data_IF_441621616586
#
_entry.id   IF_441621616586
#
_cell.length_a   1.000
_cell.length_b   1.000
_cell.length_c   1.000
_cell.angle_alpha   90.00
_cell.angle_beta   90.00
_cell.angle_gamma   90.00
#
_symmetry.space_group_name_H-M   'P 1'
#
loop_
_entity.id
_entity.type
_entity.pdbx_description
1 polymer ?
#
# COMPACT_ATOMS: atom_id res chain seq x y z
N UNK A 1 -19.40 -11.75 8.42
CA UNK A 1 -19.12 -12.87 6.51
C UNK A 1 -18.67 -14.09 7.29
N UNK A 2 -19.09 -15.40 5.98
CA UNK A 2 -18.31 -16.74 6.40
C UNK A 2 -18.15 -16.98 5.35
N UNK A 3 -17.25 -18.03 5.23
CA UNK A 3 -16.90 -19.00 3.99
C UNK A 3 -17.06 -20.04 4.47
N UNK A 4 -17.73 -21.16 3.31
CA UNK A 4 -17.80 -22.80 3.36
C UNK A 4 -16.20 -22.95 2.91
N UNK A 5 -15.53 -23.63 4.28
CA UNK A 5 -14.37 -24.53 3.72
C UNK A 5 -14.30 -25.83 3.65
N UNK A 6 -15.38 -26.34 3.64
CA UNK A 6 -16.14 -27.47 2.70
C UNK A 6 -15.77 -27.06 1.17
N UNK A 7 -16.21 -26.06 0.56
CA UNK A 7 -15.92 -26.27 -1.01
C UNK A 7 -14.63 -26.11 -1.46
N UNK A 8 -15.04 -26.76 -2.76
CA UNK A 8 -13.29 -26.74 -3.62
C UNK A 8 -12.97 -25.14 -3.57
N UNK A 9 -13.55 -24.29 -4.07
CA UNK A 9 -12.99 -22.70 -3.90
C UNK A 9 -12.10 -22.40 -3.26
N UNK A 10 -12.85 -22.91 -1.75
CA UNK A 10 -12.03 -22.17 -0.81
C UNK A 10 -10.68 -23.22 -0.61
N UNK A 11 -10.67 -24.47 -0.90
CA UNK A 11 -9.29 -25.49 -0.66
C UNK A 11 -8.31 -24.65 -1.91
N UNK A 12 -9.11 -23.79 -2.94
CA UNK A 12 -7.84 -23.64 -4.00
C UNK A 12 -7.78 -22.22 -3.58
N UNK A 13 -8.65 -20.97 -2.94
CA UNK A 13 -7.89 -20.24 -2.67
C UNK A 13 -7.40 -19.90 -1.38
N UNK A 14 -7.38 -21.03 -0.52
CA UNK A 14 -6.30 -21.14 0.67
C UNK A 14 -4.48 -21.37 -0.28
N UNK A 15 -4.33 -21.76 -1.06
CA UNK A 15 -3.01 -21.45 -1.76
C UNK A 15 -2.72 -20.38 -2.66
N UNK A 16 -1.85 -19.54 -2.43
CA UNK A 16 -2.09 -18.47 -2.74
C UNK A 16 -1.54 -18.54 -4.39
N UNK A 17 -0.72 -19.60 -4.53
CA UNK A 17 -0.02 -19.71 -6.11
C UNK A 17 -1.00 -20.32 -6.84
N UNK A 18 -2.29 -20.92 -6.36
CA UNK A 18 -3.08 -22.15 -6.78
C UNK A 18 -2.90 -23.44 -7.19
N UNK A 19 -1.42 -23.78 -6.96
CA UNK A 19 -0.94 -25.33 -6.72
C UNK A 19 -1.56 -25.97 -6.01
N UNK A 20 -2.56 -26.79 -5.93
CA UNK A 20 -3.37 -27.54 -5.06
C UNK A 20 -4.15 -29.03 -5.72
N UNK A 21 -3.14 -29.86 -5.17
CA UNK A 21 -3.62 -31.32 -5.75
C UNK A 21 -5.33 -31.31 -5.24
N UNK A 22 -6.02 -31.07 -6.13
CA UNK A 22 -7.85 -31.74 -5.76
C UNK A 22 -8.10 -32.77 -6.63
N UNK A 23 -6.97 -34.05 -6.60
CA UNK A 23 -7.57 -34.69 -7.14
C UNK A 23 -8.27 -35.95 -6.17
N UNK A 24 -7.90 -35.51 -4.96
CA UNK A 24 -8.42 -36.37 -3.46
C UNK A 24 -9.56 -35.62 -2.79
N UNK A 25 -9.46 -34.35 -3.47
CA UNK A 25 -10.83 -33.51 -2.43
C UNK A 25 -12.28 -34.05 -3.16
N UNK A 26 -13.09 -34.27 -2.11
CA UNK A 26 -14.34 -34.76 -2.46
C UNK A 26 -15.49 -33.64 -1.64
N UNK A 27 -15.96 -33.30 -1.94
CA UNK A 27 -16.76 -31.17 -1.62
C UNK A 27 -17.78 -32.20 -0.85
N UNK A 28 -17.61 -31.50 0.59
CA UNK A 28 -18.69 -32.01 1.69
C UNK A 28 -20.18 -31.92 1.26
N UNK A 29 -21.52 -32.75 1.10
CA UNK A 29 -22.87 -32.39 0.95
C UNK A 29 -23.27 -31.16 1.84
N UNK A 30 -22.81 -30.93 2.84
CA UNK A 30 -22.90 -29.90 3.77
C UNK A 30 -22.30 -28.86 4.31
N UNK A 31 -22.29 -27.47 3.60
CA UNK A 31 -21.67 -26.33 4.25
C UNK A 31 -20.93 -26.54 5.42
N UNK A 32 -19.77 -26.01 5.19
CA UNK A 32 -19.01 -25.68 6.88
C UNK A 32 -18.68 -24.42 6.57
N UNK A 33 -19.44 -23.82 7.55
CA UNK A 33 -19.20 -22.42 7.45
C UNK A 33 -18.07 -22.01 8.90
N UNK A 34 -17.23 -21.32 8.18
CA UNK A 34 -15.98 -20.63 9.17
C UNK A 34 -16.37 -19.14 8.92
N UNK A 35 -16.02 -18.72 10.40
CA UNK A 35 -16.24 -16.95 10.29
C UNK A 35 -15.40 -16.29 10.02
N UNK A 36 -15.23 -15.59 8.94
CA UNK A 36 -13.58 -14.55 8.67
C UNK A 36 -14.43 -12.94 8.93
N UNK A 37 -15.25 -12.55 9.32
CA UNK A 37 -15.64 -11.17 9.98
C UNK A 37 -16.71 -10.97 10.71
N UNK A 38 -17.16 -10.00 11.67
CA UNK A 38 -17.84 -9.96 12.41
C UNK A 38 -18.38 -8.88 12.18
N UNK A 39 -18.34 -7.89 11.25
CA UNK A 39 -18.85 -6.38 11.78
C UNK A 39 -19.48 -5.65 10.28
N UNK A 40 -19.45 -6.94 9.50
CA UNK A 40 -20.03 -6.99 7.74
C UNK A 40 -18.54 -6.66 7.12
N UNK A 41 -17.79 -7.04 7.17
CA UNK A 41 -16.61 -6.69 6.52
C UNK A 41 -16.18 -7.75 6.41
N UNK A 42 -15.16 -8.18 5.62
CA UNK A 42 -14.63 -9.46 5.42
C UNK A 42 -13.31 -9.38 4.47
N UNK A 43 -12.07 -9.63 4.36
CA UNK A 43 -10.86 -10.14 3.19
C UNK A 43 -10.86 -11.47 3.46
N UNK A 44 -10.79 -11.85 2.17
CA UNK A 44 -10.51 -13.30 1.69
C UNK A 44 -9.57 -13.13 0.18
N UNK A 45 -9.18 -14.16 0.09
CA UNK A 45 -8.38 -14.08 -1.07
C UNK A 45 -9.21 -15.51 -2.30
N UNK A 46 -9.30 -14.70 -3.29
CA UNK A 46 -10.15 -15.60 -4.01
C UNK A 46 -9.40 -15.61 -5.73
N UNK A 47 -8.80 -16.52 -6.61
CA UNK A 47 -8.52 -16.49 -7.39
C UNK A 47 -9.29 -16.17 -8.46
N UNK A 48 -10.45 -16.35 -8.80
CA UNK A 48 -11.57 -15.30 -9.66
C UNK A 48 -11.01 -14.18 -9.82
N UNK A 49 -10.64 -13.01 -8.82
CA UNK A 49 -10.39 -11.71 -9.10
C UNK A 49 -9.23 -11.41 -9.37
N UNK A 50 -7.94 -12.18 -9.61
CA UNK A 50 -6.94 -11.74 -9.83
C UNK A 50 -5.81 -12.53 -11.35
N UNK A 51 -5.52 -11.99 -11.76
CA UNK A 51 -4.53 -12.69 -12.92
C UNK A 51 -3.50 -13.95 -11.71
N UNK A 52 -3.23 -15.07 -12.27
CA UNK A 52 -2.55 -16.22 -11.93
C UNK A 52 -1.15 -16.44 -12.47
N UNK A 53 -1.02 -16.34 -13.80
CA UNK A 53 0.03 -16.24 -14.24
C UNK A 53 1.11 -15.25 -14.10
N UNK A 54 2.38 -15.98 -14.21
CA UNK A 54 3.49 -15.26 -14.08
C UNK A 54 4.06 -14.11 -14.94
N UNK A 55 2.93 -14.65 -16.19
CA UNK A 55 3.23 -13.87 -17.59
C UNK A 55 2.31 -12.66 -17.03
N UNK A 56 2.75 -11.24 -17.76
CA UNK A 56 1.68 -9.84 -17.76
C UNK A 56 0.58 -10.65 -18.74
N UNK A 57 -0.57 -10.40 -18.53
CA UNK A 57 -1.67 -10.51 -19.41
C UNK A 57 -1.97 -9.99 -20.29
N UNK A 58 -2.40 -10.01 -21.98
CA UNK A 58 -2.39 -9.04 -22.09
C UNK A 58 -3.82 -8.42 -22.21
N UNK A 59 -3.97 -7.24 -22.54
CA UNK A 59 -5.50 -6.35 -22.22
C UNK A 59 -6.07 -6.85 -23.50
N UNK A 60 -7.42 -6.82 -23.68
CA UNK A 60 -8.70 -7.80 -24.53
C UNK A 60 -8.98 -6.73 -25.51
N UNK A 61 -9.29 -5.07 -24.41
CA UNK A 61 -9.32 -3.60 -25.66
C UNK A 61 -8.54 -2.67 -24.93
N UNK A 62 -8.87 -1.48 -25.47
CA UNK A 62 -7.85 -0.42 -25.23
C UNK A 62 -8.55 0.01 -24.25
N UNK A 63 -8.91 -0.08 -23.15
CA UNK A 63 -9.44 0.04 -21.56
C UNK A 63 -8.55 -0.47 -20.67
N UNK A 64 -8.09 -1.38 -21.31
CA UNK A 64 -6.95 -2.05 -20.15
C UNK A 64 -7.56 -3.25 -20.16
N UNK A 65 -8.66 -3.91 -20.43
CA UNK A 65 -9.28 -4.91 -19.46
C UNK A 65 -8.75 -6.84 -19.73
N UNK A 66 -9.12 -7.11 -18.68
CA UNK A 66 -7.79 -8.36 -18.94
C UNK A 66 -8.93 -9.52 -18.71
N UNK A 67 -9.79 -9.55 -17.89
CA UNK A 67 -10.81 -10.59 -17.78
C UNK A 67 -12.23 -9.76 -16.51
N UNK A 68 -13.30 -10.81 -16.84
CA UNK A 68 -14.38 -9.84 -15.85
C UNK A 68 -14.52 -11.18 -15.21
N UNK A 69 -14.81 -11.15 -14.27
CA UNK A 69 -15.34 -11.87 -12.72
C UNK A 69 -16.10 -11.29 -12.03
N UNK A 70 -16.45 -12.81 -12.20
CA UNK A 70 -17.98 -12.80 -10.83
C UNK A 70 -17.62 -14.12 -9.70
N UNK A 71 -18.12 -13.34 -8.64
CA UNK A 71 -18.54 -14.30 -7.28
C UNK A 71 -19.95 -14.10 -6.69
N UNK A 72 -20.36 -15.48 -6.80
CA UNK A 72 -21.62 -15.46 -6.37
C UNK A 72 -21.40 -15.35 -4.25
N UNK A 73 -22.07 -15.13 -3.94
CA UNK A 73 -22.38 -14.69 -2.53
C UNK A 73 -23.67 -14.89 -2.07
N UNK A 74 -23.77 -15.02 -0.91
CA UNK A 74 -25.10 -15.07 -0.28
C UNK A 74 -25.14 -13.63 0.95
N UNK A 75 -26.32 -13.14 0.79
CA UNK A 75 -26.46 -11.50 1.81
C UNK A 75 -28.34 -12.01 2.24
N UNK A 76 -27.88 -12.55 3.24
CA UNK A 76 -29.18 -12.75 4.27
C UNK A 76 -30.39 -13.80 3.65
N UNK A 77 -29.61 -14.65 3.06
CA UNK A 77 -29.87 -15.83 2.88
C UNK A 77 -30.19 -15.78 1.00
N UNK A 78 -30.63 -14.56 0.76
CA UNK A 78 -30.62 -14.04 -0.80
C UNK A 78 -29.24 -14.28 -1.75
N UNK A 79 -29.01 -15.18 -2.79
CA UNK A 79 -28.54 -15.30 -3.68
C UNK A 79 -28.19 -13.89 -4.70
N UNK A 80 -27.14 -13.57 -4.26
CA UNK A 80 -26.12 -12.35 -4.96
C UNK A 80 -24.71 -12.57 -5.85
N UNK A 81 -24.46 -11.95 -6.71
CA UNK A 81 -23.27 -11.71 -7.76
C UNK A 81 -22.61 -10.63 -7.31
N UNK A 82 -21.40 -10.42 -6.91
CA UNK A 82 -20.33 -9.36 -7.12
C UNK A 82 -19.88 -9.71 -8.35
N UNK A 83 -19.53 -8.54 -9.16
CA UNK A 83 -18.75 -8.99 -10.43
C UNK A 83 -17.96 -7.31 -10.03
N UNK A 84 -17.24 -8.04 -11.34
CA UNK A 84 -16.09 -6.89 -11.92
C UNK A 84 -14.95 -7.14 -13.14
N UNK A 85 -14.43 -6.29 -13.06
CA UNK A 85 -13.28 -5.87 -14.27
C UNK A 85 -11.78 -6.34 -13.52
N UNK A 86 -10.93 -7.25 -14.23
CA UNK A 86 -9.35 -6.52 -14.04
C UNK A 86 -8.81 -6.09 -14.63
N UNK A 87 -8.03 -4.91 -14.52
CA UNK A 87 -7.50 -3.77 -15.22
C UNK A 87 -6.14 -3.85 -15.78
N UNK A 88 -5.44 -4.33 -16.93
CA UNK A 88 -4.27 -3.81 -16.67
C UNK A 88 -3.87 -2.45 -16.62
N UNK A 89 -3.27 -1.98 -15.93
CA UNK A 89 -2.67 -0.33 -15.77
C UNK A 89 -1.60 0.14 -15.99
N UNK A 90 -1.96 1.37 -17.15
CA UNK A 90 -0.10 1.35 -17.79
C UNK A 90 0.74 1.71 -16.35
N UNK A 91 1.86 1.37 -17.02
CA UNK A 91 2.83 1.85 -15.74
C UNK A 91 3.05 3.40 -15.99
N UNK A 92 3.42 4.33 -14.70
CA UNK A 92 3.73 5.27 -14.78
C UNK A 92 4.71 6.38 -15.31
N UNK A 93 4.29 7.20 -16.18
CA UNK A 93 5.62 7.48 -16.63
C UNK A 93 6.87 7.46 -16.35
N UNK A 94 7.65 6.91 -16.43
CA UNK A 94 9.42 7.38 -16.20
C UNK A 94 9.36 8.87 -15.90
N UNK A 95 9.42 9.79 -16.58
CA UNK A 95 9.22 10.92 -16.99
C UNK A 95 8.55 12.00 -15.65
N UNK A 96 7.31 11.27 -15.43
CA UNK A 96 6.98 12.39 -14.00
C UNK A 96 7.97 12.16 -12.83
N UNK A 97 8.27 10.90 -12.74
CA UNK A 97 9.47 10.44 -11.48
C UNK A 97 10.62 11.04 -11.62
N UNK A 98 11.03 10.92 -13.14
CA UNK A 98 12.16 12.31 -13.16
C UNK A 98 11.82 13.62 -12.76
N UNK A 99 11.19 14.25 -13.26
CA UNK A 99 10.52 15.53 -13.14
C UNK A 99 10.33 15.53 -11.91
N UNK A 100 9.10 14.47 -10.95
CA UNK A 100 9.58 14.92 -9.76
C UNK A 100 10.72 14.97 -8.63
N UNK A 101 11.67 14.01 -8.83
CA UNK A 101 13.22 13.90 -8.43
C UNK A 101 13.48 14.98 -8.66
N UNK A 102 13.81 15.20 -10.14
CA UNK A 102 14.19 16.85 -10.45
C UNK A 102 13.98 18.41 -9.49
N UNK A 103 12.65 17.99 -9.53
CA UNK A 103 11.94 19.41 -8.87
C UNK A 103 12.15 19.24 -7.28
N UNK A 104 11.98 18.03 -6.63
CA UNK A 104 12.83 17.72 -5.62
C UNK A 104 14.27 18.21 -5.06
N UNK A 105 15.21 17.46 -6.04
CA UNK A 105 16.54 18.02 -6.23
C UNK A 105 16.53 19.59 -6.11
N UNK A 106 16.08 20.17 -7.12
CA UNK A 106 16.07 21.80 -7.25
C UNK A 106 15.35 22.55 -5.63
N UNK A 107 14.55 21.78 -5.00
CA UNK A 107 13.90 22.41 -3.84
C UNK A 107 14.85 22.53 -2.48
N UNK A 108 15.63 21.33 -2.56
CA UNK A 108 16.70 20.71 -2.09
C UNK A 108 18.00 21.22 -2.13
N UNK A 109 18.36 22.04 -3.16
CA UNK A 109 19.77 22.45 -3.56
C UNK A 109 19.28 23.98 -3.00
N UNK A 110 17.97 24.66 -3.87
CA UNK A 110 18.22 25.84 -3.16
C UNK A 110 17.81 26.52 -1.67
N UNK A 111 17.20 25.50 -0.80
CA UNK A 111 16.99 25.51 0.54
C UNK A 111 17.66 25.39 0.87
N UNK A 112 19.26 24.28 0.69
CA UNK A 112 20.48 24.30 1.68
C UNK A 112 21.10 25.71 1.49
N UNK A 113 21.02 26.55 0.35
CA UNK A 113 21.66 27.86 0.60
C UNK A 113 21.12 29.12 1.54
N UNK A 114 19.39 28.51 1.91
CA UNK A 114 18.84 28.87 2.94
C UNK A 114 18.28 27.95 4.24
N UNK A 115 19.08 27.38 5.09
CA UNK A 115 18.89 26.78 6.01
C UNK A 115 18.18 26.35 7.02
N UNK A 116 17.28 27.56 7.32
CA UNK A 116 15.75 27.86 7.86
C UNK A 116 14.67 27.06 6.69
N UNK A 117 14.63 27.06 5.63
CA UNK A 117 13.69 26.86 5.00
C UNK A 117 13.82 25.63 4.40
N UNK A 118 15.55 24.74 4.16
CA UNK A 118 15.40 23.26 4.62
C UNK A 118 14.81 22.78 5.80
N UNK A 119 14.61 23.16 6.75
CA UNK A 119 14.35 22.55 7.76
C UNK A 119 13.04 22.35 7.87
N UNK A 120 12.24 23.36 7.24
CA UNK A 120 11.15 23.65 7.17
C UNK A 120 10.32 22.69 6.29
N UNK A 121 11.28 22.82 5.20
CA UNK A 121 10.62 21.87 3.74
C UNK A 121 10.72 20.60 4.02
N UNK A 122 11.32 19.95 4.65
CA UNK A 122 11.61 18.50 5.18
C UNK A 122 11.04 18.28 6.23
N UNK A 123 10.44 19.02 7.31
CA UNK A 123 9.04 19.11 8.33
C UNK A 123 7.84 18.51 7.26
N UNK A 124 7.44 19.72 6.51
CA UNK A 124 6.52 19.71 5.12
C UNK A 124 5.92 18.34 4.63
N UNK A 125 7.35 18.23 3.98
CA UNK A 125 7.09 16.58 3.13
C UNK A 125 6.85 15.44 4.53
N UNK A 126 7.59 15.44 5.46
CA UNK A 126 7.25 14.52 6.59
C UNK A 126 5.55 14.87 7.11
N UNK A 127 5.16 16.03 7.30
CA UNK A 127 3.86 15.92 7.00
C UNK A 127 2.41 15.28 6.13
N UNK A 128 3.04 15.33 4.47
CA UNK A 128 2.48 14.96 3.87
C UNK A 128 2.67 13.43 4.01
N UNK A 129 3.57 12.98 4.30
CA UNK A 129 4.03 11.51 4.55
C UNK A 129 3.15 11.21 5.37
N UNK A 130 2.90 11.44 6.93
CA UNK A 130 1.93 11.27 7.92
C UNK A 130 0.48 11.52 7.63
N UNK A 131 -0.18 12.03 6.79
CA UNK A 131 -1.54 12.08 6.10
C UNK A 131 -1.77 11.46 5.18
N UNK A 132 -0.67 11.02 4.06
CA UNK A 132 -0.33 9.95 2.88
C UNK A 132 -0.99 8.55 4.00
N UNK A 133 0.39 8.04 4.68
CA UNK A 133 0.75 6.85 5.44
C UNK A 133 -1.06 6.59 6.04
N UNK A 134 -1.11 7.75 7.30
CA UNK A 134 -2.67 7.74 7.68
C UNK A 134 -3.87 7.34 6.91
N UNK A 135 -4.09 8.22 5.43
CA UNK A 135 -5.07 7.56 4.95
C UNK A 135 -4.95 6.24 4.15
N UNK A 136 -4.27 5.82 3.91
CA UNK A 136 -4.10 4.68 3.47
C UNK A 136 -4.58 3.77 4.49
N UNK A 137 -3.95 3.33 5.96
CA UNK A 137 -4.09 2.86 7.03
C UNK A 137 -5.73 3.02 6.99
N UNK A 138 -6.46 4.09 7.65
CA UNK A 138 -7.90 3.63 7.88
C UNK A 138 -7.87 3.30 6.43
N UNK A 139 -7.94 3.62 5.27
CA UNK A 139 -8.78 3.23 4.05
C UNK A 139 -8.25 1.42 3.96
N UNK A 140 -7.83 1.01 4.14
CA UNK A 140 -7.65 -0.61 4.49
C UNK A 140 -8.89 -1.15 5.37
N UNK A 141 -9.10 -2.39 4.48
CA UNK A 141 -10.12 -3.12 5.86
C UNK A 141 -9.48 -3.56 6.77
N UNK A 142 -10.09 -4.07 7.93
CA UNK A 142 -9.49 -4.50 9.44
C UNK A 142 -7.95 -5.48 9.13
N UNK A 143 -9.25 -6.30 7.78
CA UNK A 143 -8.08 -8.15 7.70
C UNK A 143 -6.76 -7.22 6.94
N UNK A 144 -6.76 -6.37 6.37
CA UNK A 144 -5.78 -5.74 5.01
C UNK A 144 -4.80 -5.18 5.65
N UNK A 145 -5.30 -4.56 6.78
CA UNK A 145 -3.91 -3.92 7.80
C UNK A 145 -2.42 -4.47 7.72
N UNK A 146 -1.54 -3.98 6.84
CA UNK A 146 -0.21 -4.38 7.15
C UNK A 146 0.33 -3.07 7.85
N UNK A 147 1.41 -3.62 8.64
CA UNK A 147 2.39 -2.83 9.43
C UNK A 147 2.47 -1.86 8.78
N UNK A 148 2.05 -0.33 9.45
CA UNK A 148 1.88 0.90 8.86
C UNK A 148 3.53 1.91 8.26
N UNK A 149 3.96 0.84 7.70
CA UNK A 149 5.59 1.96 7.41
C UNK A 149 5.82 3.26 7.17
N UNK A 150 4.93 3.66 6.01
CA UNK A 150 5.02 4.93 5.91
C UNK A 150 4.49 5.64 6.39
N UNK A 151 3.76 5.57 7.64
CA UNK A 151 3.15 6.38 8.79
C UNK A 151 3.93 6.55 9.71
N UNK A 152 4.35 5.32 10.09
CA UNK A 152 5.29 5.19 11.25
C UNK A 152 6.79 5.91 10.52
N UNK A 153 7.86 5.68 9.39
CA UNK A 153 8.56 6.44 9.61
C UNK A 153 8.37 7.62 9.11
N UNK A 154 7.59 8.32 8.35
CA UNK A 154 7.05 9.83 8.54
C UNK A 154 6.62 10.51 9.35
N UNK A 155 6.05 9.71 10.31
CA UNK A 155 5.84 10.21 11.84
C UNK A 155 7.23 10.29 12.54
N UNK A 156 8.05 9.46 12.36
CA UNK A 156 9.61 9.65 13.03
C UNK A 156 10.54 10.41 12.45
N UNK A 157 10.34 10.98 11.01
CA UNK A 157 10.16 12.29 10.27
C UNK A 157 10.65 13.47 10.29
N UNK A 158 8.73 13.42 10.98
CA UNK A 158 8.22 14.99 11.16
C UNK A 158 8.85 15.35 12.63
N UNK A 159 8.85 14.38 13.63
CA UNK A 159 9.29 14.57 14.95
C UNK A 159 10.83 15.02 14.95
N UNK A 160 11.75 14.23 14.20
CA UNK A 160 13.13 14.53 14.44
C UNK A 160 13.32 16.00 13.08
N UNK A 161 12.71 16.31 12.45
CA UNK A 161 12.34 17.68 11.91
C UNK A 161 12.32 18.80 12.11
N UNK A 162 10.78 18.59 13.48
CA UNK A 162 10.50 19.61 14.15
C UNK A 162 12.07 19.59 15.59
N UNK A 163 12.64 18.69 15.60
CA UNK A 163 13.49 18.93 17.00
C UNK A 163 14.87 19.77 16.35
N UNK A 164 14.90 19.33 14.91
CA UNK A 164 16.28 19.92 14.16
C UNK A 164 15.79 21.68 13.98
N UNK A 165 14.51 21.91 13.90
CA UNK A 165 13.57 23.24 14.02
C UNK A 165 14.13 23.93 15.22
N UNK A 166 14.01 23.21 16.24
CA UNK A 166 14.34 23.87 17.63
C UNK A 166 15.58 23.93 18.17
N UNK A 167 16.25 23.15 17.59
CA UNK A 167 17.81 23.14 17.72
C UNK A 167 18.23 24.09 17.20
N UNK A 168 18.11 24.71 15.76
CA UNK A 168 18.66 25.77 14.88
C UNK A 168 19.09 27.22 15.97
N UNK A 169 17.54 27.20 16.68
CA UNK A 169 17.98 28.33 17.39
C UNK A 169 18.66 28.57 18.65
N UNK A 170 19.29 27.37 18.68
CA UNK A 170 20.39 27.22 19.74
C UNK A 170 21.89 27.53 19.19
N UNK A 171 22.81 26.91 20.38
CA UNK A 171 24.50 27.32 19.96
C UNK A 171 24.49 26.47 18.67
N UNK A 172 25.67 27.13 18.01
CA UNK A 172 26.73 26.53 16.60
C UNK A 172 26.74 25.07 16.71
N UNK A 173 27.18 24.68 17.77
CA UNK A 173 27.04 22.92 17.78
C UNK A 173 25.73 22.72 17.73
N UNK A 174 24.54 22.67 18.12
CA UNK A 174 23.67 22.48 18.00
C UNK A 174 23.24 22.61 16.76
N UNK A 175 23.49 23.74 15.54
CA UNK A 175 23.08 23.73 14.47
C UNK A 175 23.69 22.64 13.36
N UNK A 176 25.28 22.17 13.88
CA UNK A 176 25.62 21.04 12.96
C UNK A 176 24.79 19.87 13.23
N UNK A 177 24.43 19.78 14.32
CA UNK A 177 24.06 18.14 15.12
C UNK A 177 22.07 18.53 14.04
N UNK A 178 21.92 19.20 14.43
CA UNK A 178 20.81 19.63 13.82
C UNK A 178 20.39 19.34 11.78
N UNK A 179 21.77 19.82 11.41
CA UNK A 179 21.63 19.56 9.43
C UNK A 179 21.60 18.01 9.61
N UNK A 180 22.71 17.56 10.45
CA UNK A 180 23.19 15.43 10.43
C UNK A 180 21.49 15.35 10.63
N UNK A 181 20.91 15.55 11.53
CA UNK A 181 19.74 14.83 12.25
C UNK A 181 18.37 14.94 10.34
N UNK A 182 18.58 16.15 10.46
CA UNK A 182 17.95 16.72 8.91
C UNK A 182 18.10 15.73 7.83
N UNK A 183 19.41 15.51 7.33
CA UNK A 183 20.10 14.93 6.42
C UNK A 183 19.60 13.03 6.41
N UNK A 184 19.68 12.77 7.92
CA UNK A 184 19.43 11.52 8.09
C UNK A 184 17.55 11.42 7.68
N UNK A 185 17.05 12.31 8.32
CA UNK A 185 15.58 12.36 7.66
C UNK A 185 15.12 12.16 6.19
N UNK A 186 16.05 13.38 5.31
CA UNK A 186 15.73 13.57 4.22
C UNK A 186 15.98 11.78 3.46
N UNK A 187 16.88 11.20 4.03
CA UNK A 187 17.72 9.69 3.57
C UNK A 187 16.53 8.81 4.18
N UNK A 188 15.90 8.69 4.92
CA UNK A 188 15.14 8.04 5.49
C UNK A 188 13.61 7.92 4.78
N UNK A 189 13.24 8.93 4.20
CA UNK A 189 11.83 9.23 3.62
C UNK A 189 12.09 8.88 2.27
N UNK A 190 13.36 9.10 1.49
CA UNK A 190 13.96 8.94 0.33
C UNK A 190 13.53 6.85 0.02
N UNK A 191 14.37 6.72 1.63
CA UNK A 191 14.54 4.76 1.55
C UNK A 191 12.42 4.35 1.64
N UNK A 192 11.93 5.02 2.28
CA UNK A 192 10.43 4.69 2.72
C UNK A 192 10.19 4.71 0.87
N UNK A 193 9.93 6.21 0.50
CA UNK A 193 9.16 5.98 -0.73
C UNK A 193 9.85 4.74 -1.94
N UNK A 194 10.58 4.89 -1.59
CA UNK A 194 11.92 3.64 -2.58
C UNK A 194 10.72 2.30 -2.46
N UNK A 195 10.84 1.57 -1.10
CA UNK A 195 10.56 0.37 -0.58
C UNK A 195 8.71 0.33 -0.80
N UNK A 196 8.07 1.44 -1.10
CA UNK A 196 6.32 1.89 -1.02
C UNK A 196 6.59 2.20 -2.75
N UNK A 197 7.14 1.80 -3.61
CA UNK A 197 7.20 2.07 -5.19
C UNK A 197 6.29 1.03 -5.67
N UNK A 198 6.87 -0.22 -5.15
CA UNK A 198 6.15 -1.42 -6.03
C UNK A 198 5.11 -1.92 -5.13
N UNK A 199 4.60 -1.34 -4.07
CA UNK A 199 3.18 -1.53 -3.65
C UNK A 199 2.31 -0.92 -4.26
#
# INVERSE_FOLDING_TARGET
VFVNDGSLTTLINGNRYGDVDTSSFVESPNPVWRKIGTDGTAMWHDHRVHWMSPKRPAPIDTMGTVVAWKVPVSVDGVATTVSGTLFLREKASVLWWLAGFAALLCAVTLSARRRKEFFFVTFLISIVGVVVGAMQYVGLPNGARITPLILMFSTGAAVVAGISIMMQRRSQSSQHIAVSLNAGTGATLIVCAWLCADQ
#
